data_IF_782702931781
#
_entry.id   IF_782702931781
#
_cell.length_a   1.000
_cell.length_b   1.000
_cell.length_c   1.000
_cell.angle_alpha   90.00
_cell.angle_beta   90.00
_cell.angle_gamma   90.00
#
_symmetry.space_group_name_H-M   'P 1'
#
loop_
_entity.id
_entity.type
_entity.pdbx_description
1 polymer ?
#
# COMPACT_ATOMS: atom_id res chain seq x y z
N UNK A 1 -1.97 -2.42 26.76
CA UNK A 1 -1.20 -1.19 26.63
C UNK A 1 0.38 -2.02 25.95
N UNK A 2 0.95 -1.76 25.03
CA UNK A 2 1.99 -2.56 24.68
C UNK A 2 3.23 -1.76 24.51
N UNK A 3 4.53 -1.78 24.97
CA UNK A 3 5.66 -0.73 25.60
C UNK A 3 6.10 -0.12 24.18
N UNK A 4 6.08 -0.68 23.25
CA UNK A 4 7.06 -0.10 22.22
C UNK A 4 5.72 0.85 21.36
N UNK A 5 4.73 1.29 21.84
CA UNK A 5 3.47 2.22 21.31
C UNK A 5 3.93 3.35 21.87
N UNK A 6 5.17 3.60 23.34
CA UNK A 6 5.16 4.42 24.27
C UNK A 6 6.58 5.15 24.10
N UNK A 7 7.30 4.37 23.39
CA UNK A 7 8.69 4.99 23.18
C UNK A 7 8.51 6.05 22.12
N UNK A 8 8.91 7.25 22.73
CA UNK A 8 8.62 8.79 22.21
C UNK A 8 9.87 8.76 21.04
N UNK A 9 11.08 7.95 20.83
CA UNK A 9 11.27 7.43 19.33
C UNK A 9 11.27 6.24 18.95
N UNK A 10 10.88 6.25 17.65
CA UNK A 10 11.47 4.90 16.93
C UNK A 10 12.04 4.65 15.78
N UNK A 11 13.11 4.07 15.46
CA UNK A 11 13.89 3.99 14.78
C UNK A 11 13.37 2.74 13.64
N UNK A 12 13.14 2.80 12.40
CA UNK A 12 13.17 1.61 11.40
C UNK A 12 14.14 1.63 10.63
N UNK A 13 15.02 0.41 10.42
CA UNK A 13 15.80 0.51 9.62
C UNK A 13 15.55 -0.76 8.22
N UNK A 14 15.12 -0.16 7.25
CA UNK A 14 14.47 -1.12 6.13
C UNK A 14 15.69 -1.51 5.44
N UNK A 15 16.21 -2.64 5.46
CA UNK A 15 17.35 -3.53 4.95
C UNK A 15 17.08 -3.76 3.38
N UNK A 16 17.98 -3.31 2.12
CA UNK A 16 17.81 -3.48 0.98
C UNK A 16 19.59 -3.92 0.21
N UNK A 17 19.73 -5.12 -0.06
CA UNK A 17 20.92 -5.27 -0.30
C UNK A 17 21.50 -4.87 -1.76
N UNK A 18 20.39 -4.12 -2.36
CA UNK A 18 20.75 -3.79 -3.67
C UNK A 18 20.40 -1.93 -3.48
N UNK A 19 20.12 -1.52 -2.40
CA UNK A 19 20.34 0.01 -2.70
C UNK A 19 21.07 0.58 -0.84
N UNK A 20 20.71 1.72 -0.80
CA UNK A 20 21.54 2.25 0.91
C UNK A 20 20.54 2.02 1.81
N UNK A 21 20.49 1.75 2.67
CA UNK A 21 20.10 1.42 4.26
C UNK A 21 19.24 2.86 4.07
N UNK A 22 17.91 2.46 4.46
CA UNK A 22 17.36 3.78 4.89
C UNK A 22 16.56 3.55 5.75
N UNK A 23 17.12 4.64 6.65
CA UNK A 23 16.62 4.66 8.03
C UNK A 23 15.61 6.07 8.48
N UNK A 24 14.78 5.11 9.17
CA UNK A 24 13.55 6.28 9.39
C UNK A 24 13.03 6.16 10.60
N UNK A 25 13.23 8.02 10.94
CA UNK A 25 12.92 8.18 12.59
C UNK A 25 11.46 8.64 12.09
N UNK A 26 10.86 7.62 13.57
CA UNK A 26 9.18 7.56 13.47
C UNK A 26 8.71 8.01 14.78
N UNK A 27 7.46 8.84 14.71
CA UNK A 27 6.51 8.74 15.52
C UNK A 27 5.18 7.80 15.41
N UNK A 28 4.71 6.87 16.71
CA UNK A 28 3.85 6.47 16.58
C UNK A 28 2.64 6.86 17.31
N UNK A 29 1.42 6.43 16.92
CA UNK A 29 -0.09 7.42 17.98
C UNK A 29 -1.19 6.00 17.79
N UNK A 30 -1.22 5.67 18.76
CA UNK A 30 -2.21 4.22 18.69
C UNK A 30 -3.47 4.91 18.60
N UNK A 31 -4.25 3.73 18.10
CA UNK A 31 -5.79 4.14 17.73
C UNK A 31 -6.59 3.09 18.41
N UNK A 32 -7.96 3.49 18.47
CA UNK A 32 -8.86 2.19 18.59
C UNK A 32 -10.08 1.82 16.87
N UNK A 33 -9.91 0.70 17.29
CA UNK A 33 -10.88 0.40 15.36
C UNK A 33 -12.06 1.06 15.77
N UNK A 34 -12.76 1.50 16.69
CA UNK A 34 -13.89 1.90 16.80
C UNK A 34 -13.93 3.58 17.11
N UNK A 35 -12.67 4.21 16.68
CA UNK A 35 -12.33 5.63 16.95
C UNK A 35 -12.35 6.20 15.40
N UNK A 36 -11.91 7.29 15.38
CA UNK A 36 -11.74 8.37 13.99
C UNK A 36 -10.85 7.76 12.59
N UNK A 37 -9.77 6.84 13.31
CA UNK A 37 -8.89 6.21 12.49
C UNK A 37 -9.22 4.97 12.33
N UNK A 38 -10.58 4.41 12.63
CA UNK A 38 -11.32 2.98 12.12
C UNK A 38 -11.42 2.49 10.79
N UNK A 39 -11.01 3.54 9.54
CA UNK A 39 -10.94 3.35 8.30
C UNK A 39 -9.18 2.74 7.79
N UNK A 40 -8.43 3.47 8.58
CA UNK A 40 -7.25 2.52 8.13
C UNK A 40 -7.20 1.17 9.06
N UNK A 41 -7.58 0.92 9.98
CA UNK A 41 -7.38 -0.38 10.39
C UNK A 41 -8.63 -1.91 9.34
N UNK A 42 -9.24 -0.80 8.63
CA UNK A 42 -10.33 -1.60 7.54
C UNK A 42 -9.24 -1.77 6.18
N UNK A 43 -8.43 -0.67 6.07
CA UNK A 43 -7.45 -0.63 5.12
C UNK A 43 -6.42 -1.67 4.98
N UNK A 44 -5.73 -1.37 6.27
CA UNK A 44 -4.89 -2.88 6.43
C UNK A 44 -5.40 -4.15 6.11
N UNK A 45 -6.54 -4.71 7.20
CA UNK A 45 -7.42 -5.71 6.80
C UNK A 45 -7.51 -5.85 5.51
N UNK A 46 -8.01 -5.20 4.51
CA UNK A 46 -8.07 -5.38 2.89
C UNK A 46 -6.71 -6.00 2.77
N UNK A 47 -5.26 -5.24 2.66
CA UNK A 47 -3.71 -5.79 2.60
C UNK A 47 -3.55 -7.54 3.24
N UNK A 48 -4.00 -7.14 4.14
CA UNK A 48 -3.54 -8.36 4.94
C UNK A 48 -4.56 -9.17 5.46
N UNK A 49 -5.84 -9.11 5.31
CA UNK A 49 -6.98 -10.28 5.98
C UNK A 49 -7.39 -9.61 7.43
N UNK A 50 -8.01 -10.46 8.04
CA UNK A 50 -8.28 -10.42 9.73
C UNK A 50 -7.06 -11.41 10.75
N UNK A 51 -6.94 -10.82 11.78
CA UNK A 51 -5.90 -11.03 12.35
C UNK A 51 -6.60 -10.75 14.02
N UNK A 52 -6.61 -11.67 15.04
CA UNK A 52 -6.94 -11.62 16.27
C UNK A 52 -5.57 -10.65 17.04
N UNK A 53 -6.33 -10.12 18.08
CA UNK A 53 -5.33 -9.47 19.36
C UNK A 53 -4.31 -8.54 18.60
N UNK A 54 -4.66 -7.46 17.77
CA UNK A 54 -4.30 -6.77 16.84
C UNK A 54 -4.11 -5.36 17.99
N UNK A 55 -3.10 -4.71 17.60
CA UNK A 55 -3.11 -2.98 18.44
C UNK A 55 -2.34 -2.35 17.26
N UNK A 56 -3.58 -1.26 17.22
CA UNK A 56 -3.38 -0.30 15.65
C UNK A 56 -2.10 0.59 16.38
N UNK A 57 -1.52 1.84 15.25
CA UNK A 57 -0.86 2.21 15.60
C UNK A 57 -0.69 3.30 13.63
N UNK A 58 -0.56 4.36 13.55
CA UNK A 58 -0.11 5.07 12.65
C UNK A 58 1.16 5.49 13.11
N UNK A 59 2.28 5.55 12.10
CA UNK A 59 3.61 6.13 11.69
C UNK A 59 3.52 7.56 10.87
N UNK A 60 4.06 8.50 11.72
CA UNK A 60 4.36 9.72 11.06
C UNK A 60 5.78 9.81 10.68
N UNK A 61 6.72 10.31 9.86
CA UNK A 61 7.81 9.93 9.18
C UNK A 61 8.46 11.37 10.26
N UNK A 62 9.25 11.26 11.19
CA UNK A 62 9.94 13.17 11.61
C UNK A 62 11.08 12.88 10.31
N UNK A 63 12.13 12.01 10.04
CA UNK A 63 13.07 12.36 9.43
C UNK A 63 13.50 10.98 8.37
N UNK A 64 14.19 11.11 7.75
CA UNK A 64 15.07 10.29 6.73
C UNK A 64 16.39 10.45 6.71
N UNK A 65 17.27 9.29 6.78
CA UNK A 65 18.91 8.58 6.49
C UNK A 65 18.75 7.92 5.46
N UNK A 66 18.85 8.27 4.14
CA UNK A 66 19.84 7.51 3.31
C UNK A 66 21.09 8.19 2.38
N UNK A 67 22.04 7.01 2.82
CA UNK A 67 23.40 7.79 1.90
C UNK A 67 24.40 9.02 2.65
N UNK A 68 23.84 9.02 4.12
CA UNK A 68 23.97 10.08 4.30
C UNK A 68 23.92 11.69 4.66
N UNK A 69 22.49 11.47 4.07
CA UNK A 69 21.94 12.66 3.60
C UNK A 69 20.34 12.81 4.85
N UNK A 70 20.13 13.46 5.50
CA UNK A 70 19.20 13.62 6.29
C UNK A 70 18.26 14.77 5.80
N UNK A 71 17.05 13.96 5.64
CA UNK A 71 15.74 14.58 4.66
C UNK A 71 14.67 14.96 5.83
N UNK A 72 13.91 15.66 5.87
CA UNK A 72 12.64 15.71 6.47
C UNK A 72 11.62 14.67 5.85
N UNK A 73 10.87 14.59 7.14
CA UNK A 73 9.70 13.96 6.70
C UNK A 73 8.71 14.34 5.86
N UNK A 74 8.30 15.33 6.07
CA UNK A 74 7.04 16.18 5.06
C UNK A 74 7.92 16.28 3.80
N UNK A 75 8.92 16.67 3.57
CA UNK A 75 9.60 16.55 2.01
C UNK A 75 9.50 15.44 1.15
N UNK A 76 9.44 13.99 1.96
CA UNK A 76 9.53 12.50 0.98
C UNK A 76 8.02 12.07 1.09
N UNK A 77 6.96 12.22 2.40
CA UNK A 77 5.53 12.05 2.02
C UNK A 77 4.97 12.60 1.08
N UNK A 78 4.22 10.86 0.33
CA UNK A 78 3.47 11.40 -0.81
C UNK A 78 2.11 10.85 -0.62
N UNK A 79 0.96 11.45 -0.47
CA UNK A 79 -0.44 11.34 -0.20
C UNK A 79 -0.67 10.64 -1.38
N UNK A 80 -1.56 9.98 -1.61
CA UNK A 80 -1.97 9.29 -2.76
C UNK A 80 -3.42 9.89 -3.46
N UNK A 81 -3.38 10.49 -4.01
CA UNK A 81 -4.39 11.37 -4.60
C UNK A 81 -5.52 10.61 -4.79
N UNK A 82 -5.74 9.29 -5.06
CA UNK A 82 -6.81 8.75 -5.74
C UNK A 82 -7.42 7.90 -4.26
N UNK A 83 -7.40 8.57 -3.11
CA UNK A 83 -7.42 7.78 -1.83
C UNK A 83 -8.74 7.76 -1.36
N UNK A 84 -9.73 8.65 -1.92
CA UNK A 84 -11.26 9.50 -1.46
C UNK A 84 -11.86 8.35 -2.55
N UNK A 85 -11.38 7.53 -3.63
CA UNK A 85 -12.25 7.08 -4.39
C UNK A 85 -11.31 5.67 -4.55
N UNK A 86 -10.58 5.18 -3.81
CA UNK A 86 -9.73 4.00 -3.78
C UNK A 86 -10.86 2.91 -4.08
N UNK A 87 -11.24 3.05 -2.68
CA UNK A 87 -12.07 1.73 -2.36
C UNK A 87 -12.87 1.46 -3.70
N UNK A 88 -13.62 2.23 -4.36
CA UNK A 88 -14.66 2.16 -5.59
C UNK A 88 -13.61 2.07 -6.93
N UNK A 89 -12.46 2.25 -6.64
CA UNK A 89 -12.04 1.96 -7.98
C UNK A 89 -11.53 0.05 -7.62
N UNK A 90 -10.61 -0.18 -7.22
CA UNK A 90 -10.70 -1.43 -6.40
C UNK A 90 -12.01 -2.38 -6.71
N UNK A 91 -12.77 -1.61 -6.00
CA UNK A 91 -14.12 -2.47 -6.63
C UNK A 91 -14.59 -2.99 -7.80
N UNK A 92 -14.56 -1.87 -8.48
CA UNK A 92 -14.71 -1.72 -10.18
C UNK A 92 -13.87 -2.68 -10.69
N UNK A 93 -12.38 -2.83 -10.29
CA UNK A 93 -11.44 -3.72 -10.80
C UNK A 93 -11.78 -5.39 -10.74
N UNK A 94 -12.14 -5.78 -9.39
CA UNK A 94 -12.56 -6.41 -8.74
C UNK A 94 -13.67 -7.30 -9.61
N UNK A 95 -14.49 -6.08 -10.05
CA UNK A 95 -15.99 -6.45 -11.21
C UNK A 95 -15.27 -7.21 -12.13
N UNK A 96 -14.46 -6.80 -12.65
CA UNK A 96 -13.92 -7.46 -14.14
C UNK A 96 -13.64 -9.33 -13.91
N UNK A 97 -14.00 -9.76 -12.58
CA UNK A 97 -13.94 -10.94 -12.31
C UNK A 97 -11.58 -11.82 -12.42
N UNK A 98 -12.09 -12.49 -11.27
CA UNK A 98 -11.04 -13.37 -10.87
C UNK A 98 -10.15 -14.05 -12.00
N UNK A 99 -10.67 -14.92 -13.22
CA UNK A 99 -9.82 -14.71 -14.06
C UNK A 99 -9.03 -14.13 -14.89
N UNK A 100 -9.90 -12.67 -14.76
CA UNK A 100 -9.15 -11.53 -15.49
C UNK A 100 -7.75 -11.45 -14.84
N UNK A 101 -8.13 -11.00 -13.82
CA UNK A 101 -7.37 -10.74 -12.60
C UNK A 101 -6.14 -11.64 -12.80
N UNK A 102 -5.83 -12.86 -12.53
CA UNK A 102 -4.99 -14.12 -12.84
C UNK A 102 -4.32 -13.43 -13.88
N UNK A 103 -5.29 -13.34 -14.87
CA UNK A 103 -4.30 -13.11 -16.90
C UNK A 103 -3.49 -12.09 -16.59
N UNK A 104 -4.18 -10.54 -15.91
CA UNK A 104 -3.00 -9.71 -15.93
C UNK A 104 -2.21 -9.54 -15.04
N UNK A 105 -2.23 -10.20 -13.86
CA UNK A 105 -1.25 -10.63 -13.09
C UNK A 105 -0.19 -11.39 -13.57
N UNK A 106 -0.34 -12.70 -14.33
CA UNK A 106 0.46 -13.57 -15.47
C UNK A 106 1.23 -12.65 -16.38
N UNK A 107 0.22 -11.45 -17.14
CA UNK A 107 1.01 -10.73 -18.24
C UNK A 107 1.60 -9.95 -17.82
N UNK A 108 1.45 -9.39 -16.57
CA UNK A 108 2.62 -7.70 -16.00
C UNK A 108 3.87 -8.49 -15.59
N UNK A 109 3.84 -9.38 -14.34
CA UNK A 109 4.85 -9.53 -13.73
C UNK A 109 5.05 -11.53 -13.52
N UNK A 110 4.50 -11.66 -14.50
CA UNK A 110 4.83 -13.51 -14.67
C UNK A 110 4.36 -14.35 -13.53
N UNK A 111 3.67 -14.09 -12.57
CA UNK A 111 2.81 -14.51 -11.01
C UNK A 111 1.74 -15.33 -11.50
N UNK A 112 1.65 -16.39 -10.90
CA UNK A 112 0.49 -16.89 -11.27
C UNK A 112 0.04 -16.59 -9.42
N UNK A 113 -1.55 -15.93 -9.65
CA UNK A 113 -2.19 -15.68 -8.44
C UNK A 113 -3.15 -16.64 -8.54
N UNK A 114 -3.37 -17.50 -7.30
CA UNK A 114 -4.22 -18.18 -7.20
C UNK A 114 -6.52 -17.58 -6.96
N UNK A 115 -6.09 -16.81 -5.94
CA UNK A 115 -7.40 -15.68 -5.88
C UNK A 115 -6.83 -14.28 -5.53
N UNK A 116 -6.65 -13.75 -6.84
CA UNK A 116 -6.33 -12.25 -6.65
C UNK A 116 -7.40 -11.07 -6.56
N UNK A 117 -7.21 -10.57 -5.28
CA UNK A 117 -8.28 -8.73 -5.41
C UNK A 117 -7.45 -7.74 -5.58
N UNK A 118 -7.85 -7.06 -6.10
CA UNK A 118 -7.08 -5.74 -6.21
C UNK A 118 -7.76 -4.79 -5.20
N UNK A 119 -6.60 -4.30 -4.34
CA UNK A 119 -6.92 -3.69 -2.58
C UNK A 119 -5.95 -2.60 -2.39
N UNK A 120 -5.42 -1.98 -3.28
CA UNK A 120 -4.71 -1.04 -3.70
C UNK A 120 -4.63 -0.17 -4.53
N UNK A 121 -4.68 1.46 -5.07
CA UNK A 121 -4.62 1.96 -6.69
C UNK A 121 -4.18 3.39 -6.35
N UNK A 122 -3.18 3.38 -7.08
CA UNK A 122 -2.71 4.74 -6.78
C UNK A 122 -1.90 5.36 -8.40
N UNK A 123 -1.28 6.28 -8.47
CA UNK A 123 -0.93 6.99 -9.60
C UNK A 123 0.39 6.00 -10.28
N UNK A 124 1.20 5.22 -9.29
CA UNK A 124 2.18 4.63 -9.93
C UNK A 124 1.84 3.07 -10.48
N UNK A 125 0.69 2.62 -9.82
CA UNK A 125 -0.11 1.24 -10.10
C UNK A 125 -1.10 0.67 -8.86
N UNK A 126 -1.11 -0.38 -9.51
CA UNK A 126 -2.20 -1.40 -8.79
C UNK A 126 -1.84 -2.37 -8.18
N UNK A 127 -2.33 -2.55 -6.66
CA UNK A 127 -1.78 -3.69 -5.44
C UNK A 127 -2.80 -4.72 -5.91
N UNK A 128 -2.07 -5.76 -5.78
CA UNK A 128 -3.22 -7.38 -5.79
C UNK A 128 -2.90 -7.57 -4.63
N UNK A 129 -3.71 -8.39 -3.51
CA UNK A 129 -3.43 -9.64 -2.93
C UNK A 129 -3.00 -10.63 -3.48
N UNK A 130 -2.14 -11.26 -3.09
CA UNK A 130 -1.72 -12.66 -3.33
C UNK A 130 -1.86 -13.11 -2.23
N UNK A 131 -1.89 -15.15 -1.89
CA UNK A 131 -2.30 -15.90 -0.80
C UNK A 131 -0.92 -15.33 0.66
N UNK A 132 0.14 -14.70 0.26
CA UNK A 132 1.43 -14.49 1.01
C UNK A 132 1.99 -13.23 0.97
N UNK A 133 1.24 -12.34 0.15
CA UNK A 133 2.19 -11.02 0.00
C UNK A 133 1.11 -10.26 -0.65
N UNK A 134 1.57 -8.70 -0.87
CA UNK A 134 0.84 -8.03 -1.57
C UNK A 134 1.90 -7.37 -3.07
N UNK A 135 1.37 -8.34 -4.34
CA UNK A 135 1.71 -7.44 -5.54
C UNK A 135 1.81 -6.41 -6.35
N UNK A 136 2.58 -5.32 -6.61
CA UNK A 136 2.53 -4.55 -6.98
C UNK A 136 2.53 -4.23 -8.54
N UNK A 137 1.47 -3.67 -9.28
CA UNK A 137 1.35 -4.13 -11.01
C UNK A 137 1.83 -2.45 -11.26
N UNK A 138 2.88 -2.30 -12.04
CA UNK A 138 3.09 -1.10 -12.06
C UNK A 138 2.56 -0.57 -13.61
N UNK A 139 2.41 0.81 -13.92
CA UNK A 139 1.59 1.30 -14.43
C UNK A 139 2.48 1.44 -15.88
N UNK A 140 3.78 1.78 -15.50
CA UNK A 140 5.31 2.35 -16.11
C UNK A 140 5.24 3.55 -16.37
N UNK A 141 4.05 4.42 -15.87
CA UNK A 141 4.37 6.12 -16.08
C UNK A 141 3.09 6.25 -14.88
N UNK A 142 3.58 7.54 -13.93
CA UNK A 142 2.38 8.26 -13.12
C UNK A 142 1.08 8.60 -13.89
N UNK A 143 -0.16 8.55 -13.05
CA UNK A 143 -1.05 8.95 -14.31
C UNK A 143 -1.53 10.09 -13.06
N UNK A 144 -2.53 10.78 -13.65
CA UNK A 144 -2.99 12.40 -12.80
C UNK A 144 -4.16 12.01 -12.26
N UNK A 145 -4.99 10.53 -13.12
CA UNK A 145 -6.45 10.74 -12.95
C UNK A 145 -6.81 9.10 -12.31
N UNK A 146 -7.59 9.36 -11.06
CA UNK A 146 -8.25 7.66 -11.27
C UNK A 146 -8.75 7.15 -12.54
N UNK A 147 -9.71 7.98 -13.34
CA UNK A 147 -10.55 7.31 -14.50
C UNK A 147 -9.41 6.93 -15.84
N UNK A 148 -8.24 7.59 -15.53
CA UNK A 148 -6.81 7.26 -16.60
C UNK A 148 -6.35 5.73 -16.17
N UNK A 149 -6.23 5.38 -14.21
CA UNK A 149 -5.93 4.43 -14.20
C UNK A 149 -6.64 3.22 -14.42
N UNK A 150 -7.91 3.59 -14.10
CA UNK A 150 -9.22 2.62 -14.57
C UNK A 150 -8.93 1.81 -15.55
N UNK A 151 -8.92 3.04 -16.96
CA UNK A 151 -9.09 2.63 -18.15
C UNK A 151 -7.75 1.52 -18.78
N UNK A 152 -6.52 1.96 -17.91
CA UNK A 152 -5.49 1.32 -18.41
C UNK A 152 -5.60 -0.35 -17.93
N UNK A 153 -5.80 -0.76 -16.61
CA UNK A 153 -6.55 -1.45 -15.87
C UNK A 153 -7.33 -2.68 -17.33
N UNK A 154 -8.13 -1.55 -17.18
CA UNK A 154 -9.05 -1.96 -18.34
C UNK A 154 -8.87 -2.77 -19.68
N UNK A 155 -7.96 -1.81 -20.14
CA UNK A 155 -7.34 -2.11 -20.96
C UNK A 155 -6.02 -3.56 -21.04
N UNK A 156 -5.68 -3.79 -19.81
CA UNK A 156 -5.14 -5.18 -19.45
C UNK A 156 -5.94 -6.15 -19.79
N UNK A 157 -7.47 -6.06 -18.93
CA UNK A 157 -8.30 -7.00 -19.34
C UNK A 157 -8.39 -7.27 -20.67
N UNK A 158 -7.88 -6.61 -21.83
CA UNK A 158 -9.07 -6.65 -23.28
C UNK A 158 -7.73 -7.64 -23.85
N UNK A 159 -6.42 -7.86 -23.45
CA UNK A 159 -5.27 -8.29 -24.02
C UNK A 159 -5.32 -9.82 -23.68
#
# INVERSE_FOLDING_TARGET
>A
MVAAMQTPDTALFIPDDEAPVLELLLSLEGFEEEGDMGSLADRWRIHHGIEEDINWAVMDIDMVRISGVVIDGEAIVRINPFMDVEADLCRTINGLGEATLQRICKGHIDVDVEHPRAVAIDPLGLDVRARFDVLRLPFGTTLDSPDRALDVVKSWAAT
#
